data_IF_827527345119
#
_entry.id   IF_827527345119
#
_cell.length_a   1.000
_cell.length_b   1.000
_cell.length_c   1.000
_cell.angle_alpha   90.00
_cell.angle_beta   90.00
_cell.angle_gamma   90.00
#
_symmetry.space_group_name_H-M   'P 1'
#
loop_
_entity.id
_entity.type
_entity.pdbx_description
1 polymer ?
#
# COMPACT_ATOMS: atom_id res chain seq x y z
N UNK A 1 -58.66 -20.58 59.81
CA UNK A 1 -59.13 -21.08 58.03
C UNK A 1 -57.65 -20.73 57.30
N UNK A 2 -56.70 -21.26 57.36
CA UNK A 2 -55.62 -20.80 56.77
C UNK A 2 -55.58 -20.92 55.25
N UNK A 3 -55.36 -20.09 54.33
CA UNK A 3 -54.95 -20.72 52.79
C UNK A 3 -53.72 -19.89 52.57
N UNK A 4 -52.79 -21.19 52.27
CA UNK A 4 -51.73 -20.86 51.79
C UNK A 4 -51.52 -20.33 50.18
N UNK A 5 -50.78 -19.10 50.46
CA UNK A 5 -50.12 -18.55 49.14
C UNK A 5 -48.58 -19.47 48.71
N UNK A 6 -49.32 -20.38 47.77
CA UNK A 6 -48.00 -21.00 47.23
C UNK A 6 -48.20 -19.37 45.99
N UNK A 7 -46.27 -19.30 46.10
CA UNK A 7 -45.83 -18.43 45.25
C UNK A 7 -44.77 -18.98 43.87
N UNK A 8 -45.66 -18.95 42.56
CA UNK A 8 -45.14 -19.36 41.54
C UNK A 8 -44.27 -18.99 40.97
N UNK A 9 -44.44 -17.36 41.11
CA UNK A 9 -43.94 -16.08 40.17
C UNK A 9 -42.40 -15.57 39.99
N UNK A 10 -41.71 -16.17 41.67
CA UNK A 10 -40.34 -16.32 41.04
C UNK A 10 -39.16 -17.12 40.68
N UNK A 11 -40.00 -18.75 40.09
CA UNK A 11 -39.12 -19.50 39.08
C UNK A 11 -39.75 -18.80 37.90
N UNK A 12 -40.95 -18.63 37.20
CA UNK A 12 -41.19 -18.19 36.08
C UNK A 12 -40.14 -16.82 35.81
N UNK A 13 -39.94 -15.98 36.70
CA UNK A 13 -39.26 -14.98 36.32
C UNK A 13 -37.89 -15.18 36.19
N UNK A 14 -36.99 -16.24 36.98
CA UNK A 14 -35.52 -17.04 36.57
C UNK A 14 -35.68 -16.93 35.12
N UNK A 15 -37.01 -18.50 34.89
CA UNK A 15 -36.66 -19.16 33.55
C UNK A 15 -36.80 -17.60 32.54
N UNK A 16 -37.43 -16.76 32.53
CA UNK A 16 -37.56 -15.86 31.74
C UNK A 16 -36.15 -14.84 31.22
N UNK A 17 -35.49 -14.59 32.62
CA UNK A 17 -34.41 -14.37 32.40
C UNK A 17 -33.25 -14.93 31.85
N UNK A 18 -33.08 -16.14 32.30
CA UNK A 18 -31.59 -17.34 31.76
C UNK A 18 -32.73 -17.43 29.65
N UNK A 19 -33.84 -17.60 29.64
CA UNK A 19 -34.25 -17.58 28.27
C UNK A 19 -33.71 -16.72 27.61
N UNK A 20 -33.46 -15.10 27.99
CA UNK A 20 -33.76 -14.01 27.76
C UNK A 20 -31.79 -13.81 27.32
N UNK A 21 -31.18 -14.47 28.15
CA UNK A 21 -29.68 -14.26 28.82
C UNK A 21 -28.93 -15.64 27.71
N UNK A 22 -29.79 -16.35 27.04
CA UNK A 22 -29.30 -17.46 26.27
C UNK A 22 -29.74 -17.58 24.61
N UNK A 23 -30.45 -15.93 24.71
CA UNK A 23 -31.21 -16.18 23.04
C UNK A 23 -30.06 -15.07 22.65
N UNK A 24 -29.63 -14.65 23.56
CA UNK A 24 -28.56 -13.58 23.23
C UNK A 24 -27.02 -13.77 22.71
N UNK A 25 -26.74 -15.17 23.11
CA UNK A 25 -25.62 -15.64 22.78
C UNK A 25 -25.30 -16.14 21.40
N UNK A 26 -26.48 -16.30 20.62
CA UNK A 26 -26.58 -17.00 19.08
C UNK A 26 -26.88 -15.79 18.37
N UNK A 27 -27.01 -14.07 18.77
CA UNK A 27 -26.81 -12.69 17.96
C UNK A 27 -26.01 -13.40 17.21
N UNK A 28 -25.46 -13.75 16.20
CA UNK A 28 -24.43 -13.61 14.76
C UNK A 28 -24.38 -12.06 14.94
N UNK A 29 -23.25 -11.38 15.51
CA UNK A 29 -22.81 -10.26 15.42
C UNK A 29 -23.49 -9.93 13.42
N UNK A 30 -24.02 -9.16 13.26
CA UNK A 30 -24.28 -8.48 11.98
C UNK A 30 -23.03 -7.51 12.07
N UNK A 31 -22.36 -7.88 11.26
CA UNK A 31 -21.21 -6.67 10.73
C UNK A 31 -21.45 -5.62 11.18
N UNK A 32 -21.32 -4.57 12.10
CA UNK A 32 -21.15 -3.34 12.08
C UNK A 32 -21.10 -2.41 10.86
N UNK A 33 -21.54 -2.12 10.06
CA UNK A 33 -21.19 -1.23 9.18
C UNK A 33 -21.87 0.19 9.52
N UNK A 34 -20.87 0.92 9.17
CA UNK A 34 -21.61 2.39 9.22
C UNK A 34 -22.30 3.02 7.85
N UNK A 35 -23.38 3.23 7.99
CA UNK A 35 -24.13 3.85 6.68
C UNK A 35 -23.83 5.29 6.30
N UNK A 36 -23.42 5.42 5.14
CA UNK A 36 -23.37 7.03 4.73
C UNK A 36 -23.97 6.78 3.19
N UNK A 37 -24.71 7.50 2.58
CA UNK A 37 -25.81 7.58 1.46
C UNK A 37 -26.69 6.52 1.01
N UNK A 38 -27.12 6.00 2.27
CA UNK A 38 -27.46 4.35 2.10
C UNK A 38 -26.78 3.18 1.79
N UNK A 39 -25.46 3.42 1.74
CA UNK A 39 -24.33 2.21 1.40
C UNK A 39 -23.82 1.69 2.44
N UNK A 40 -24.10 0.44 3.11
CA UNK A 40 -23.23 -0.35 4.19
C UNK A 40 -21.78 -0.84 3.80
N UNK A 41 -20.83 0.60 4.46
CA UNK A 41 -19.75 0.29 4.47
C UNK A 41 -19.04 -0.71 5.71
N UNK A 42 -18.92 -1.50 5.28
CA UNK A 42 -18.32 -3.30 6.09
C UNK A 42 -16.60 -2.78 5.62
N UNK A 43 -16.60 -1.72 4.72
CA UNK A 43 -15.21 -2.17 3.91
C UNK A 43 -13.86 -0.88 3.96
N UNK A 44 -14.29 0.14 4.85
CA UNK A 44 -13.38 0.97 5.14
C UNK A 44 -11.84 0.50 5.91
N UNK A 45 -12.12 -0.35 6.87
CA UNK A 45 -11.18 -1.35 7.53
C UNK A 45 -10.07 -2.27 7.30
N UNK A 46 -11.01 -3.00 6.42
CA UNK A 46 -10.49 -4.06 5.31
C UNK A 46 -9.90 -3.16 4.33
N UNK A 47 -10.25 -2.59 4.04
CA UNK A 47 -9.69 -1.45 2.75
C UNK A 47 -7.90 -1.17 3.25
N UNK A 48 -7.55 -0.73 4.37
CA UNK A 48 -6.68 -0.06 5.05
C UNK A 48 -5.49 -1.46 5.43
N UNK A 49 -6.02 -2.27 6.00
CA UNK A 49 -5.78 -3.87 6.05
C UNK A 49 -5.20 -4.16 4.60
N UNK A 50 -5.68 -4.41 3.85
CA UNK A 50 -5.27 -4.62 2.92
C UNK A 50 -4.31 -3.62 1.59
N UNK A 51 -4.75 -2.58 2.07
CA UNK A 51 -3.52 -1.43 1.20
C UNK A 51 -2.14 -2.07 1.85
N UNK A 52 -1.96 -1.88 3.58
CA UNK A 52 -0.91 -2.01 3.94
C UNK A 52 -0.33 -3.66 4.14
N UNK A 53 -0.89 -4.56 3.61
CA UNK A 53 -0.57 -5.76 3.44
C UNK A 53 0.07 -5.47 2.14
N UNK A 54 -0.88 -5.75 1.22
CA UNK A 54 -0.35 -5.10 -0.76
C UNK A 54 0.97 -4.37 -0.61
N UNK A 55 1.19 -3.07 -0.19
CA UNK A 55 1.95 -1.99 0.00
C UNK A 55 3.51 -2.92 0.96
N UNK A 56 3.34 -3.69 1.68
CA UNK A 56 4.42 -4.78 2.21
C UNK A 56 4.69 -5.70 1.46
N UNK A 57 4.25 -6.06 0.77
CA UNK A 57 4.51 -7.11 -0.51
C UNK A 57 4.81 -6.63 -1.55
N UNK A 58 5.01 -5.89 -2.07
CA UNK A 58 5.09 -4.96 -2.85
C UNK A 58 6.91 -4.78 -2.42
N UNK A 59 6.80 -4.19 -1.27
CA UNK A 59 8.30 -3.54 -0.76
C UNK A 59 9.46 -4.72 -0.80
N UNK A 60 8.62 -5.60 -0.64
CA UNK A 60 9.51 -7.22 -0.32
C UNK A 60 10.21 -7.55 -1.43
N UNK A 61 8.75 -7.62 -2.36
CA UNK A 61 9.17 -7.58 -4.09
C UNK A 61 10.09 -6.96 -4.53
N UNK A 62 10.16 -5.94 -4.92
CA UNK A 62 10.97 -4.40 -5.34
C UNK A 62 12.34 -4.61 -4.55
N UNK A 63 12.19 -4.77 -3.27
CA UNK A 63 14.12 -5.13 -2.50
C UNK A 63 14.92 -6.14 -2.93
N UNK A 64 13.86 -7.36 -3.41
CA UNK A 64 14.74 -8.73 -4.11
C UNK A 64 14.90 -8.67 -5.32
N UNK A 65 13.65 -7.98 -6.38
CA UNK A 65 14.17 -7.25 -7.58
C UNK A 65 14.97 -6.69 -7.56
N UNK A 66 15.71 -5.29 -7.30
CA UNK A 66 16.84 -4.56 -6.62
C UNK A 66 17.96 -5.08 -6.60
N UNK A 67 17.99 -6.59 -5.61
CA UNK A 67 18.86 -7.06 -5.17
C UNK A 67 19.57 -8.12 -6.39
N UNK A 68 18.44 -8.84 -7.12
CA UNK A 68 18.57 -10.21 -8.22
C UNK A 68 19.60 -9.24 -9.39
N UNK A 69 18.82 -8.33 -9.47
CA UNK A 69 19.10 -7.32 -10.76
C UNK A 69 20.72 -6.91 -10.85
N UNK A 70 21.20 -5.95 -9.35
CA UNK A 70 22.73 -6.11 -8.87
C UNK A 70 23.07 -7.18 -9.34
N UNK A 71 23.07 -8.24 -7.96
CA UNK A 71 23.56 -9.11 -8.35
C UNK A 71 24.27 -10.39 -10.15
N UNK A 72 23.07 -9.87 -10.85
CA UNK A 72 23.33 -10.21 -12.37
C UNK A 72 24.38 -9.38 -13.37
N UNK A 73 24.03 -8.25 -12.92
CA UNK A 73 24.92 -7.24 -13.33
C UNK A 73 25.93 -6.75 -12.55
N UNK A 74 26.77 -7.22 -11.71
CA UNK A 74 27.75 -7.12 -10.63
C UNK A 74 28.75 -7.06 -11.59
N UNK A 75 29.30 -7.33 -12.87
CA UNK A 75 30.07 -7.12 -13.80
C UNK A 75 30.34 -5.77 -14.61
N UNK A 76 28.66 -5.12 -14.79
CA UNK A 76 28.86 -4.07 -15.70
C UNK A 76 30.04 -2.98 -14.79
N UNK A 77 31.01 -2.16 -15.38
CA UNK A 77 31.57 -1.18 -15.23
C UNK A 77 31.05 0.19 -14.30
N UNK A 78 31.12 0.31 -12.85
CA UNK A 78 30.16 1.51 -12.68
C UNK A 78 29.06 1.55 -12.52
N UNK A 79 28.97 0.18 -11.91
CA UNK A 79 26.93 0.02 -11.67
C UNK A 79 26.70 0.61 -10.58
N UNK A 80 27.64 0.91 -9.40
CA UNK A 80 27.28 1.02 -8.21
C UNK A 80 28.50 2.78 -8.03
N UNK A 81 28.73 3.25 -9.18
CA UNK A 81 29.76 4.07 -9.41
C UNK A 81 29.02 5.30 -8.98
N UNK A 82 27.50 5.63 -9.02
CA UNK A 82 26.97 7.48 -9.54
C UNK A 82 26.67 7.19 -8.12
N UNK A 83 27.13 8.56 -7.54
CA UNK A 83 26.48 9.80 -6.63
C UNK A 83 24.81 9.31 -6.57
N UNK A 84 24.59 9.32 -4.95
CA UNK A 84 22.81 9.06 -5.10
C UNK A 84 22.02 9.53 -5.75
N UNK A 85 21.50 8.93 -6.99
CA UNK A 85 20.66 9.04 -7.89
C UNK A 85 19.94 9.84 -7.36
N UNK A 86 19.28 11.09 -7.75
CA UNK A 86 18.64 11.71 -7.49
C UNK A 86 16.89 11.59 -8.03
N UNK A 87 16.45 10.31 -6.89
CA UNK A 87 14.87 9.87 -7.84
C UNK A 87 13.99 11.31 -7.90
N UNK A 88 13.58 10.64 -9.27
CA UNK A 88 12.07 12.14 -9.51
C UNK A 88 11.44 12.42 -8.61
N UNK A 89 10.86 11.50 -7.58
CA UNK A 89 10.07 11.72 -6.87
C UNK A 89 10.87 12.40 -5.02
N UNK A 90 11.93 12.68 -4.87
CA UNK A 90 12.97 13.61 -4.14
C UNK A 90 12.75 14.82 -3.32
N UNK A 91 12.24 15.75 -4.55
CA UNK A 91 11.33 16.66 -4.76
C UNK A 91 9.85 17.23 -3.91
N UNK A 92 9.65 15.70 -4.12
CA UNK A 92 7.75 15.51 -3.15
C UNK A 92 7.53 15.70 -1.95
N UNK A 93 6.51 16.88 -1.53
CA UNK A 93 7.01 16.86 0.16
C UNK A 93 6.04 15.91 0.59
N UNK A 94 7.02 14.54 0.99
CA UNK A 94 6.55 13.51 1.68
C UNK A 94 7.22 13.02 2.66
N UNK A 95 7.13 12.91 3.96
CA UNK A 95 7.57 12.16 4.99
C UNK A 95 8.94 11.68 4.78
N UNK A 96 9.99 11.50 5.06
CA UNK A 96 11.15 11.24 4.67
C UNK A 96 11.44 9.82 5.79
N UNK A 97 11.19 9.75 6.63
CA UNK A 97 10.82 8.28 7.37
C UNK A 97 9.88 7.50 8.26
N UNK A 98 9.45 6.65 9.41
CA UNK A 98 8.29 6.09 10.10
C UNK A 98 8.25 7.21 11.21
N UNK A 99 9.14 7.71 11.41
CA UNK A 99 8.67 9.05 12.86
C UNK A 99 7.95 9.98 12.28
N UNK A 100 8.79 10.97 11.15
CA UNK A 100 7.66 11.49 10.98
C UNK A 100 6.81 11.45 10.00
N UNK A 101 6.12 10.31 9.43
CA UNK A 101 4.64 9.72 8.74
C UNK A 101 3.85 9.57 10.33
N UNK A 102 4.34 9.45 11.30
CA UNK A 102 3.77 9.05 12.68
C UNK A 102 3.14 9.93 13.48
N UNK A 103 3.84 11.34 12.88
CA UNK A 103 3.62 12.69 13.63
C UNK A 103 2.73 13.44 12.13
N UNK A 104 2.44 12.80 10.89
CA UNK A 104 1.60 13.47 9.99
C UNK A 104 0.18 12.78 10.15
N UNK A 105 -0.59 13.88 9.79
CA UNK A 105 -2.14 13.97 9.93
C UNK A 105 -2.48 12.50 8.63
N UNK A 106 -3.25 12.01 8.63
CA UNK A 106 -3.59 11.07 8.33
C UNK A 106 -4.27 11.17 6.58
N UNK A 107 -4.48 12.48 6.49
CA UNK A 107 -4.84 12.81 5.01
C UNK A 107 -3.56 13.10 4.08
N UNK A 108 -2.88 13.95 4.37
CA UNK A 108 -1.58 14.47 4.27
C UNK A 108 -0.41 13.06 3.59
N UNK A 109 -0.63 12.18 4.67
CA UNK A 109 0.10 10.73 4.56
C UNK A 109 -0.71 9.65 3.64
N UNK A 110 -1.63 10.00 3.44
CA UNK A 110 -2.50 9.43 2.05
C UNK A 110 -2.05 10.17 1.02
N UNK A 111 -2.16 10.89 0.78
CA UNK A 111 -1.63 12.12 -0.52
C UNK A 111 -0.68 11.96 -0.69
N UNK A 112 0.63 12.03 0.18
CA UNK A 112 1.72 11.16 0.24
C UNK A 112 2.12 10.33 -0.73
N UNK A 113 1.23 9.30 -0.16
CA UNK A 113 1.36 7.52 -0.80
C UNK A 113 1.02 7.91 -2.57
N UNK A 114 -0.30 8.53 -2.52
CA UNK A 114 -0.98 8.89 -3.70
C UNK A 114 0.24 9.67 -4.35
N UNK A 115 0.94 10.84 -4.29
CA UNK A 115 1.95 11.46 -4.79
C UNK A 115 3.20 10.46 -5.59
N UNK A 116 3.39 9.91 -4.74
CA UNK A 116 4.71 8.86 -5.05
C UNK A 116 3.93 7.79 -6.10
N UNK A 117 2.63 7.04 -5.65
CA UNK A 117 2.25 6.16 -6.75
C UNK A 117 2.14 6.57 -7.96
N UNK A 118 1.49 8.17 -8.46
CA UNK A 118 0.91 8.57 -9.32
C UNK A 118 2.75 8.90 -10.28
N UNK A 119 3.58 9.33 -9.67
CA UNK A 119 4.87 9.60 -9.87
C UNK A 119 5.55 8.55 -10.52
N UNK A 120 4.97 7.33 -10.63
CA UNK A 120 5.95 5.61 -10.59
C UNK A 120 5.00 4.94 -11.93
N UNK A 121 3.78 5.68 -12.38
CA UNK A 121 2.83 5.11 -13.41
C UNK A 121 3.56 4.88 -14.56
N UNK A 122 3.89 5.76 -15.52
CA UNK A 122 4.69 6.08 -16.13
C UNK A 122 6.41 5.56 -16.62
N UNK A 123 6.78 5.77 -15.72
CA UNK A 123 8.40 5.42 -15.18
C UNK A 123 8.08 3.99 -15.24
N UNK A 124 7.10 3.10 -14.48
CA UNK A 124 7.18 1.58 -14.63
C UNK A 124 7.25 1.17 -16.07
N UNK A 125 6.38 1.69 -16.81
CA UNK A 125 5.96 1.19 -18.40
C UNK A 125 7.18 1.45 -19.08
N UNK A 126 7.66 2.58 -18.78
CA UNK A 126 9.03 2.52 -19.60
C UNK A 126 10.33 1.34 -19.21
N UNK A 127 10.04 1.05 -17.84
CA UNK A 127 11.01 0.05 -17.20
C UNK A 127 10.74 -1.04 -17.73
N UNK A 128 9.66 -1.40 -17.77
CA UNK A 128 9.17 -2.90 -18.41
C UNK A 128 9.62 -3.03 -20.15
N UNK A 129 9.34 -2.17 -20.89
CA UNK A 129 9.57 -1.36 -21.97
C UNK A 129 11.13 -1.88 -22.63
N UNK A 130 12.10 -1.11 -21.49
CA UNK A 130 13.47 -1.29 -21.74
C UNK A 130 14.10 -2.17 -21.35
N UNK A 131 13.64 -3.19 -20.77
CA UNK A 131 14.32 -4.04 -20.16
C UNK A 131 13.99 -5.27 -21.15
N UNK A 132 12.92 -4.96 -21.42
CA UNK A 132 12.62 -6.04 -22.51
C UNK A 132 13.52 -6.16 -23.78
N UNK A 133 14.16 -4.66 -24.25
CA UNK A 133 15.25 -4.86 -25.20
C UNK A 133 16.88 -4.32 -25.18
N UNK A 134 17.11 -4.97 -23.55
CA UNK A 134 18.47 -4.90 -22.59
C UNK A 134 18.79 -6.51 -23.74
N UNK A 135 19.89 -7.10 -24.16
CA UNK A 135 20.41 -8.61 -24.56
C UNK A 135 20.39 -8.93 -22.76
N UNK A 136 20.19 -10.52 -23.12
CA UNK A 136 20.25 -11.37 -21.80
C UNK A 136 19.85 -10.92 -20.53
N UNK A 137 18.96 -10.02 -20.35
CA UNK A 137 18.23 -10.00 -19.34
C UNK A 137 17.36 -11.56 -18.67
N UNK A 138 17.27 -11.29 -17.58
CA UNK A 138 16.80 -12.89 -17.23
C UNK A 138 15.58 -13.00 -17.45
N UNK A 139 14.66 -14.05 -17.86
CA UNK A 139 12.90 -13.37 -17.98
C UNK A 139 12.52 -13.65 -16.79
N UNK A 140 13.07 -14.20 -15.86
CA UNK A 140 12.89 -13.70 -14.22
C UNK A 140 12.71 -12.33 -13.68
N UNK A 141 13.89 -11.84 -14.22
CA UNK A 141 13.89 -10.03 -13.92
C UNK A 141 12.64 -9.63 -14.68
N UNK A 142 12.23 -9.83 -15.85
CA UNK A 142 11.56 -9.07 -16.44
C UNK A 142 9.93 -9.77 -16.08
N UNK A 143 9.59 -10.99 -15.63
CA UNK A 143 8.14 -11.28 -15.20
C UNK A 143 8.26 -10.77 -13.92
N UNK A 144 9.18 -10.75 -12.88
CA UNK A 144 9.12 -9.94 -11.58
C UNK A 144 8.97 -8.19 -11.91
N UNK A 145 9.08 -7.46 -12.71
CA UNK A 145 9.45 -5.81 -13.18
C UNK A 145 7.73 -6.21 -13.33
N UNK A 146 6.99 -6.66 -14.27
CA UNK A 146 5.87 -7.00 -15.04
C UNK A 146 5.13 -6.88 -13.75
N UNK A 147 4.79 -7.95 -13.11
CA UNK A 147 3.99 -8.53 -11.84
C UNK A 147 3.95 -7.38 -10.63
N UNK A 148 5.44 -6.99 -10.83
CA UNK A 148 5.58 -5.36 -9.49
C UNK A 148 4.70 -4.26 -10.01
N UNK A 149 4.94 -3.93 -11.42
CA UNK A 149 3.82 -3.05 -11.68
C UNK A 149 2.34 -3.26 -11.78
N UNK A 150 1.97 -4.49 -12.31
CA UNK A 150 0.43 -4.83 -12.09
C UNK A 150 -0.48 -4.57 -10.84
N UNK A 151 0.78 -5.24 -9.22
CA UNK A 151 0.45 -4.68 -7.94
C UNK A 151 0.36 -3.35 -7.19
N UNK A 152 1.58 -2.43 -7.83
CA UNK A 152 1.66 -1.19 -8.05
C UNK A 152 -0.23 -0.61 -8.46
N UNK A 153 -0.60 -0.71 -9.62
CA UNK A 153 -1.47 -0.18 -10.77
C UNK A 153 -2.79 -0.70 -9.80
N UNK A 154 -2.77 -1.64 -8.63
CA UNK A 154 -3.37 -2.17 -8.27
C UNK A 154 -4.01 -1.32 -6.94
N UNK A 155 -2.98 -1.34 -5.94
CA UNK A 155 -3.14 -0.42 -5.34
C UNK A 155 -2.77 1.36 -5.42
N UNK A 156 -2.51 1.86 -6.18
CA UNK A 156 -3.04 3.45 -6.72
C UNK A 156 -4.38 2.95 -7.02
N UNK A 157 -5.15 2.16 -7.81
CA UNK A 157 -6.50 1.99 -7.69
C UNK A 157 -7.23 2.63 -6.55
N UNK A 158 -6.88 1.64 -5.88
CA UNK A 158 -7.65 1.33 -4.22
C UNK A 158 -7.11 2.86 -3.52
N UNK A 159 -5.93 3.41 -3.87
CA UNK A 159 -5.72 4.84 -3.03
C UNK A 159 -6.33 6.03 -3.75
N UNK A 160 -6.79 5.83 -4.82
CA UNK A 160 -7.07 6.65 -5.48
C UNK A 160 -8.80 6.54 -5.21
N UNK A 161 -9.61 5.53 -5.22
CA UNK A 161 -10.80 5.50 -4.67
C UNK A 161 -10.75 5.83 -3.39
N UNK A 162 -10.03 5.84 -2.41
CA UNK A 162 -9.95 6.29 -1.27
C UNK A 162 -9.89 7.82 -1.05
N UNK A 163 -9.10 8.35 -1.82
CA UNK A 163 -8.77 9.87 -2.08
C UNK A 163 -10.46 10.41 -2.62
N UNK A 164 -10.74 10.08 -3.67
CA UNK A 164 -11.92 10.38 -3.93
C UNK A 164 -13.65 10.50 -2.74
N UNK A 165 -13.31 9.49 -2.09
CA UNK A 165 -13.79 9.70 -0.81
C UNK A 165 -13.73 10.67 0.01
N UNK A 166 -12.45 11.26 0.40
CA UNK A 166 -12.31 12.47 1.30
C UNK A 166 -12.29 13.73 0.65
N UNK A 167 -12.10 13.77 -0.54
CA UNK A 167 -12.25 15.06 -1.25
C UNK A 167 -12.53 14.80 -2.92
N UNK A 168 -13.14 16.59 -3.13
CA UNK A 168 -13.28 16.49 -4.70
C UNK A 168 -11.93 16.61 -5.52
N UNK A 169 -12.16 15.87 -6.51
CA UNK A 169 -11.13 15.98 -7.55
C UNK A 169 -10.42 17.31 -7.95
N UNK A 170 -9.22 17.22 -7.48
CA UNK A 170 -8.06 18.36 -7.90
C UNK A 170 -6.88 17.39 -8.85
N UNK A 171 -6.90 18.96 -9.84
CA UNK A 171 -5.99 18.52 -11.41
C UNK A 171 -4.98 17.81 -10.61
N UNK A 172 -4.35 16.28 -11.48
CA UNK A 172 -2.66 16.36 -10.99
C UNK A 172 -1.61 16.90 -11.82
N UNK A 173 -0.81 16.76 -11.55
CA UNK A 173 0.71 17.32 -12.63
C UNK A 173 1.61 16.30 -11.71
N UNK A 174 2.18 15.31 -12.81
CA UNK A 174 3.06 14.13 -11.77
C UNK A 174 4.66 14.61 -12.37
N UNK A 175 5.76 14.97 -11.81
CA UNK A 175 7.06 14.59 -12.10
C UNK A 175 7.31 14.11 -12.82
N UNK A 176 7.73 14.58 -14.09
CA UNK A 176 8.59 13.75 -15.55
C UNK A 176 9.56 12.96 -14.93
N UNK A 177 9.86 11.77 -15.61
CA UNK A 177 10.99 10.99 -15.05
C UNK A 177 12.01 11.60 -15.97
N UNK A 178 13.17 12.56 -15.44
CA UNK A 178 14.34 13.06 -16.09
C UNK A 178 14.88 12.12 -16.88
N UNK A 179 15.27 10.53 -16.40
CA UNK A 179 15.87 10.14 -17.30
C UNK A 179 15.57 8.86 -18.37
N UNK A 180 14.43 9.54 -18.59
CA UNK A 180 13.97 8.56 -20.16
C UNK A 180 15.43 8.01 -20.95
N UNK A 181 15.66 9.50 -21.51
CA UNK A 181 16.54 9.45 -22.67
C UNK A 181 17.93 8.45 -22.46
N UNK A 182 18.44 8.26 -21.20
CA UNK A 182 19.47 7.19 -20.97
C UNK A 182 19.31 5.92 -21.11
N UNK A 183 17.55 5.50 -20.54
CA UNK A 183 17.27 4.12 -20.98
C UNK A 183 17.59 3.97 -22.22
N UNK A 184 16.88 4.48 -23.10
CA UNK A 184 17.53 4.44 -24.67
C UNK A 184 18.41 4.49 -25.50
N UNK A 185 19.58 4.53 -24.69
CA UNK A 185 20.89 4.97 -25.46
C UNK A 185 21.39 3.66 -26.04
N UNK A 186 22.39 3.57 -26.95
CA UNK A 186 22.49 2.87 -28.47
C UNK A 186 23.94 2.07 -26.90
N UNK A 187 24.55 2.25 -26.04
CA UNK A 187 25.34 1.90 -24.99
C UNK A 187 24.64 1.37 -23.85
N UNK A 188 24.50 -0.49 -24.22
CA UNK A 188 24.36 -1.29 -23.22
C UNK A 188 24.29 -1.45 -21.53
N UNK A 189 25.48 -1.04 -21.23
CA UNK A 189 26.05 -0.63 -20.29
C UNK A 189 25.47 0.76 -19.51
N UNK A 190 25.13 1.64 -20.13
CA UNK A 190 24.53 2.76 -19.75
C UNK A 190 22.99 2.45 -19.74
N UNK A 191 22.43 1.78 -20.41
CA UNK A 191 21.07 1.47 -19.91
C UNK A 191 20.78 0.51 -18.71
N UNK A 192 21.77 -0.25 -18.43
CA UNK A 192 21.55 -1.40 -17.50
C UNK A 192 21.95 -0.15 -16.17
N UNK A 193 23.12 0.59 -16.30
CA UNK A 193 23.38 1.68 -14.91
C UNK A 193 22.02 2.77 -15.22
N UNK A 194 20.91 2.73 -16.21
CA UNK A 194 20.41 3.72 -16.27
C UNK A 194 18.58 2.88 -15.33
N UNK A 195 18.44 1.74 -15.71
CA UNK A 195 18.08 0.67 -14.91
C UNK A 195 17.88 0.82 -13.69
N UNK A 196 19.19 0.18 -13.41
CA UNK A 196 19.93 0.00 -11.99
C UNK A 196 19.38 1.11 -10.77
N UNK A 197 19.72 2.58 -11.66
CA UNK A 197 19.12 3.81 -10.46
C UNK A 197 17.85 3.80 -10.46
N UNK A 198 16.99 3.51 -11.84
CA UNK A 198 15.38 3.24 -11.44
C UNK A 198 15.03 2.44 -10.55
N UNK A 199 15.47 1.08 -10.50
CA UNK A 199 15.26 0.42 -9.69
C UNK A 199 15.38 0.26 -8.24
N UNK A 200 16.60 1.18 -8.09
CA UNK A 200 16.72 1.71 -6.64
C UNK A 200 15.98 2.50 -6.27
N UNK A 201 15.53 3.46 -7.43
CA UNK A 201 14.49 4.38 -6.66
C UNK A 201 13.70 4.13 -6.30
N UNK A 202 13.10 3.37 -6.78
CA UNK A 202 11.79 2.27 -7.18
C UNK A 202 11.47 1.69 -5.45
N UNK A 203 12.91 1.04 -5.47
CA UNK A 203 12.64 0.30 -3.87
C UNK A 203 12.91 1.17 -2.70
N UNK A 204 13.44 2.51 -2.69
CA UNK A 204 13.66 3.55 -2.04
C UNK A 204 12.20 4.08 -1.56
N UNK A 205 11.41 4.17 -2.87
CA UNK A 205 9.58 5.19 -2.81
C UNK A 205 8.94 3.89 -1.92
N UNK A 206 9.09 2.72 -2.70
CA UNK A 206 7.99 2.02 -2.30
C UNK A 206 8.52 1.34 -0.83
N UNK A 207 9.38 1.32 -0.11
CA UNK A 207 9.55 1.62 1.53
C UNK A 207 9.06 2.74 2.20
N UNK A 208 8.97 3.64 1.51
CA UNK A 208 7.82 4.64 2.25
C UNK A 208 6.66 4.62 1.86
N UNK A 209 6.50 4.13 0.83
CA UNK A 209 4.44 3.77 1.02
C UNK A 209 4.03 2.70 1.22
N UNK A 210 5.25 2.20 2.04
CA UNK A 210 4.72 0.29 2.98
C UNK A 210 4.64 1.36 4.12
N UNK A 211 5.61 2.26 4.88
CA UNK A 211 5.45 3.19 5.54
C UNK A 211 4.11 3.69 5.67
N UNK A 212 4.14 4.74 4.90
CA UNK A 212 2.59 5.41 5.07
C UNK A 212 1.21 5.01 4.98
N UNK A 213 1.36 3.34 4.09
CA UNK A 213 -0.16 2.90 4.13
C UNK A 213 -0.09 1.95 5.67
N UNK A 214 1.48 1.34 6.54
CA UNK A 214 1.03 0.57 7.71
C UNK A 214 0.51 1.40 8.52
N UNK A 215 1.24 2.87 8.72
CA UNK A 215 0.79 4.10 9.51
C UNK A 215 -0.58 4.14 9.79
N UNK A 216 -0.74 4.78 8.17
CA UNK A 216 -2.82 5.15 8.11
C UNK A 216 -3.36 3.68 8.43
N UNK A 217 -3.07 2.32 8.17
CA UNK A 217 -3.85 1.08 8.81
C UNK A 217 -3.86 1.41 10.20
N UNK A 218 -2.69 1.57 10.94
CA UNK A 218 -2.48 1.46 12.52
C UNK A 218 -3.57 3.01 12.90
N UNK A 219 -3.83 4.04 12.12
CA UNK A 219 -4.50 5.23 12.26
C UNK A 219 -6.02 4.52 12.38
N UNK A 220 -6.61 4.00 11.64
CA UNK A 220 -7.70 3.61 11.12
C UNK A 220 -8.59 2.55 11.79
N UNK A 221 -7.55 1.51 12.16
CA UNK A 221 -7.53 0.50 12.94
C UNK A 221 -7.87 0.34 14.56
N UNK A 222 -7.40 2.14 14.78
CA UNK A 222 -7.04 2.08 16.60
C UNK A 222 -5.76 1.25 17.04
N UNK A 223 -4.72 0.73 16.30
CA UNK A 223 -3.86 -0.55 16.57
C UNK A 223 -2.70 0.75 17.32
N UNK A 224 -2.29 0.24 18.76
CA UNK A 224 -1.42 0.59 19.34
C UNK A 224 0.07 0.26 19.16
N UNK A 225 0.93 0.99 19.22
CA UNK A 225 2.19 0.44 19.14
C UNK A 225 2.27 -0.72 17.78
N UNK A 226 2.16 0.69 16.65
CA UNK A 226 2.62 0.59 15.37
C UNK A 226 3.79 1.34 15.47
#
# INVERSE_FOLDING_TARGET
MQLSLTQPSSWILLLLLMTNLLLWKNAASVPMCAMRNARCFTFFEDTFELAGSLSHNISIEVSELFTEFEKHYSKVPGLRDKSPTRCHTSFLPTPENKEQARHTHYEALLKSGEMILDAWESPLDDLVSELSTIKNVPDKIISKVTDIKKKIDAVQKGVNSLMSTMNGDEEKKNPAWSRLPLLQSDNEDTRIRSSYGMISCLDNDFKKVDIYLNVLKCYMLKIDNC
#
